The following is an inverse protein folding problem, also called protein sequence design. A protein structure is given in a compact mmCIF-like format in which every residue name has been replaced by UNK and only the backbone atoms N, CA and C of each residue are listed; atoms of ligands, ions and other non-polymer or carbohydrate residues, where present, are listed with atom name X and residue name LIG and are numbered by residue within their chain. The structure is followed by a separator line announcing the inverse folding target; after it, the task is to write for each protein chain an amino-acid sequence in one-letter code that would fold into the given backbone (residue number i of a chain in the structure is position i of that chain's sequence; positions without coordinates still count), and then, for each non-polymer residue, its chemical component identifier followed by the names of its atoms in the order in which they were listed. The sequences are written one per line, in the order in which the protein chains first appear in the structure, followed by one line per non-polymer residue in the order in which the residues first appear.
data_IF_669758030343
#
_entry.id   IF_669758030343
#
_cell.length_a   1.000
_cell.length_b   1.000
_cell.length_c   1.000
_cell.angle_alpha   90.00
_cell.angle_beta   90.00
_cell.angle_gamma   90.00
#
_symmetry.space_group_name_H-M   'P 1'
#
loop_
_entity.id
_entity.type
_entity.pdbx_description
1 polymer ?
#
# COMPACT_ATOMS: atom_id res chain seq x y z
N UNK A 1 18.88 -35.59 -59.56
CA UNK A 1 18.79 -34.23 -60.48
C UNK A 1 20.16 -33.49 -59.82
N UNK A 2 20.64 -33.08 -60.79
CA UNK A 2 22.41 -32.22 -61.42
C UNK A 2 22.88 -31.67 -60.32
N UNK A 3 23.95 -31.92 -59.90
CA UNK A 3 24.76 -31.02 -58.64
C UNK A 3 25.33 -29.48 -59.94
N UNK A 4 24.93 -28.68 -59.95
CA UNK A 4 25.68 -27.53 -60.75
C UNK A 4 26.51 -27.33 -59.38
N UNK A 5 27.76 -27.73 -59.49
CA UNK A 5 28.83 -27.24 -58.61
C UNK A 5 29.01 -26.02 -59.59
N UNK A 6 29.09 -24.50 -58.83
CA UNK A 6 29.96 -23.53 -59.22
C UNK A 6 31.39 -23.41 -59.54
N UNK A 7 31.83 -23.57 -60.45
CA UNK A 7 33.06 -23.29 -60.90
C UNK A 7 33.73 -22.11 -60.12
N UNK A 8 34.04 -21.97 -58.62
CA UNK A 8 34.77 -20.93 -58.17
C UNK A 8 36.33 -21.29 -58.52
N UNK A 9 36.40 -20.10 -59.54
CA UNK A 9 37.95 -20.15 -60.27
C UNK A 9 38.92 -20.48 -58.82
N UNK A 10 39.55 -21.76 -58.84
CA UNK A 10 40.53 -21.50 -57.92
C UNK A 10 42.06 -21.30 -57.96
N UNK A 11 42.09 -19.49 -57.99
CA UNK A 11 43.03 -18.61 -58.23
C UNK A 11 44.17 -19.44 -56.72
N UNK A 12 45.11 -19.86 -57.24
CA UNK A 12 46.29 -20.24 -55.93
C UNK A 12 46.97 -19.11 -55.41
N UNK A 13 46.45 -18.92 -54.40
CA UNK A 13 46.42 -17.94 -53.15
C UNK A 13 48.05 -18.39 -52.65
N UNK A 14 49.22 -18.17 -53.36
CA UNK A 14 50.71 -18.28 -52.53
C UNK A 14 50.16 -18.29 -51.01
N UNK A 15 50.91 -19.47 -50.41
CA UNK A 15 51.27 -19.17 -48.98
C UNK A 15 51.43 -17.65 -48.50
N UNK A 16 50.33 -17.09 -47.63
CA UNK A 16 51.18 -15.74 -47.36
C UNK A 16 52.99 -15.53 -46.92
N UNK A 17 53.68 -14.70 -47.56
CA UNK A 17 54.82 -14.76 -47.60
C UNK A 17 55.08 -13.87 -46.11
N UNK A 18 55.13 -14.68 -44.87
CA UNK A 18 54.95 -13.79 -43.83
C UNK A 18 56.69 -13.99 -43.45
N UNK A 19 56.75 -12.36 -43.09
CA UNK A 19 58.25 -11.73 -42.42
C UNK A 19 58.46 -12.73 -41.24
N UNK A 20 59.87 -12.82 -40.89
CA UNK A 20 60.14 -13.34 -39.66
C UNK A 20 60.03 -12.45 -38.62
N UNK A 21 60.23 -11.15 -38.47
CA UNK A 21 59.62 -10.30 -37.84
C UNK A 21 58.14 -10.32 -37.62
N UNK A 22 57.29 -11.18 -38.40
CA UNK A 22 55.76 -10.93 -38.21
C UNK A 22 55.39 -12.55 -37.27
N UNK A 23 56.22 -13.04 -37.98
CA UNK A 23 56.15 -14.78 -36.39
C UNK A 23 56.51 -14.24 -35.00
N UNK A 24 57.67 -13.77 -35.02
CA UNK A 24 58.06 -13.32 -33.94
C UNK A 24 56.83 -12.35 -33.13
N UNK A 25 57.00 -11.57 -33.82
CA UNK A 25 55.40 -10.49 -33.08
C UNK A 25 54.47 -11.56 -32.33
N UNK A 26 53.87 -12.47 -33.62
CA UNK A 26 52.87 -13.20 -33.27
C UNK A 26 52.99 -14.03 -32.45
N UNK A 27 54.26 -14.73 -32.30
CA UNK A 27 54.80 -15.38 -30.97
C UNK A 27 53.86 -14.74 -29.62
N UNK A 28 55.00 -13.65 -29.89
CA UNK A 28 55.04 -12.76 -28.51
C UNK A 28 53.29 -12.51 -28.39
N UNK A 29 52.48 -11.68 -29.09
CA UNK A 29 50.70 -11.95 -28.94
C UNK A 29 50.31 -13.41 -28.35
N UNK A 30 50.69 -14.33 -28.78
CA UNK A 30 49.95 -15.66 -28.26
C UNK A 30 50.47 -16.03 -26.97
N UNK A 31 52.24 -15.82 -26.61
CA UNK A 31 52.22 -15.91 -25.34
C UNK A 31 51.86 -14.97 -24.68
N UNK A 32 51.67 -13.67 -24.63
CA UNK A 32 50.88 -12.78 -23.72
C UNK A 32 49.69 -13.12 -23.28
N UNK A 33 48.92 -13.93 -24.43
CA UNK A 33 47.08 -14.05 -24.30
C UNK A 33 46.99 -15.00 -23.50
N UNK A 34 47.95 -16.13 -23.43
CA UNK A 34 48.27 -17.69 -22.75
C UNK A 34 48.35 -16.87 -21.16
N UNK A 35 49.79 -16.13 -20.91
CA UNK A 35 49.69 -15.74 -19.65
C UNK A 35 48.89 -15.10 -19.21
N UNK A 36 48.15 -14.02 -19.91
CA UNK A 36 46.77 -13.39 -19.35
C UNK A 36 45.69 -14.01 -18.84
N UNK A 37 45.22 -14.98 -20.11
CA UNK A 37 44.06 -15.80 -19.88
C UNK A 37 44.41 -16.82 -18.59
N UNK A 38 45.68 -17.64 -18.21
CA UNK A 38 45.77 -18.04 -17.20
C UNK A 38 45.78 -17.02 -15.93
N UNK A 39 46.16 -15.99 -15.92
CA UNK A 39 46.40 -15.02 -14.85
C UNK A 39 44.91 -14.97 -14.22
N UNK A 40 43.74 -14.33 -15.15
CA UNK A 40 42.44 -13.86 -14.87
C UNK A 40 41.47 -15.41 -14.36
N UNK A 41 42.78 -16.59 -14.83
CA UNK A 41 41.76 -17.95 -14.31
C UNK A 41 40.35 -18.11 -14.76
N UNK A 42 40.26 -17.91 -16.30
CA UNK A 42 39.50 -17.67 -17.08
C UNK A 42 38.94 -18.96 -17.71
N UNK A 43 37.84 -19.54 -17.30
CA UNK A 43 37.32 -20.56 -17.68
C UNK A 43 36.26 -20.39 -19.21
N UNK A 44 36.26 -21.73 -19.70
CA UNK A 44 35.12 -21.65 -21.28
C UNK A 44 33.49 -21.40 -21.13
N UNK A 45 33.48 -21.12 -20.01
CA UNK A 45 31.77 -21.32 -19.90
C UNK A 45 31.24 -19.63 -19.07
N UNK A 46 32.23 -18.91 -19.44
CA UNK A 46 32.04 -17.30 -18.83
C UNK A 46 32.18 -16.27 -19.52
N UNK A 47 31.63 -14.92 -19.82
CA UNK A 47 31.75 -13.67 -19.81
C UNK A 47 32.50 -12.86 -19.02
N UNK A 48 33.87 -13.45 -19.13
CA UNK A 48 34.99 -12.66 -18.73
C UNK A 48 35.28 -11.14 -18.86
N UNK A 49 34.57 -9.97 -18.44
CA UNK A 49 35.19 -8.55 -19.38
C UNK A 49 36.61 -8.86 -19.25
N UNK A 50 36.97 -9.14 -18.67
CA UNK A 50 38.94 -9.42 -18.91
C UNK A 50 39.31 -10.46 -19.81
N UNK A 51 38.72 -11.31 -20.39
CA UNK A 51 38.83 -12.01 -21.85
C UNK A 51 38.82 -10.40 -22.27
N UNK A 52 37.43 -9.96 -23.20
CA UNK A 52 37.37 -8.90 -23.61
C UNK A 52 38.31 -8.09 -23.77
N UNK A 53 38.91 -7.69 -22.76
CA UNK A 53 40.05 -6.42 -22.68
C UNK A 53 40.94 -6.99 -23.05
N UNK A 54 41.59 -8.45 -22.49
CA UNK A 54 43.19 -8.63 -23.06
C UNK A 54 42.79 -8.85 -24.65
N UNK A 55 41.79 -9.46 -25.45
CA UNK A 55 41.54 -9.30 -26.55
C UNK A 55 41.96 -8.16 -27.13
N UNK A 56 40.94 -7.15 -26.86
CA UNK A 56 40.98 -5.88 -27.52
C UNK A 56 42.12 -4.99 -27.01
N UNK A 57 43.06 -5.49 -26.31
CA UNK A 57 44.57 -5.20 -25.96
C UNK A 57 45.58 -5.68 -27.20
N UNK A 58 45.59 -6.67 -27.45
CA UNK A 58 46.03 -7.53 -28.57
C UNK A 58 45.70 -7.10 -30.20
N UNK A 59 44.23 -6.70 -30.19
CA UNK A 59 43.81 -6.29 -31.09
C UNK A 59 44.40 -4.96 -31.68
N UNK A 60 44.18 -3.62 -30.65
CA UNK A 60 44.80 -2.58 -30.87
C UNK A 60 46.41 -2.76 -31.47
N UNK A 61 47.62 -3.58 -30.51
CA UNK A 61 48.29 -4.08 -31.04
C UNK A 61 48.95 -4.68 -32.76
N UNK A 62 47.65 -5.54 -32.89
CA UNK A 62 47.27 -5.58 -34.68
C UNK A 62 47.57 -4.51 -35.43
N UNK A 63 46.89 -3.84 -35.28
CA UNK A 63 46.47 -2.00 -35.53
C UNK A 63 47.62 -1.66 -35.91
N UNK A 64 48.23 -1.51 -34.66
CA UNK A 64 49.78 -0.51 -34.79
C UNK A 64 51.00 -1.38 -35.72
N UNK A 65 51.07 -2.89 -35.70
CA UNK A 65 52.01 -3.75 -35.71
C UNK A 65 51.47 -3.26 -37.27
N UNK A 66 50.57 -3.65 -38.00
CA UNK A 66 50.46 -3.61 -39.49
C UNK A 66 49.53 -2.12 -40.44
N UNK A 67 50.59 -1.41 -40.40
CA UNK A 67 50.44 -0.17 -40.99
C UNK A 67 49.42 -0.02 -42.29
N UNK A 68 49.61 -0.89 -43.45
CA UNK A 68 49.15 -1.39 -44.44
C UNK A 68 47.83 -1.03 -44.67
N UNK A 69 46.96 -2.17 -43.68
CA UNK A 69 45.56 -2.03 -43.93
C UNK A 69 44.82 -1.24 -42.35
N UNK A 70 45.76 -0.63 -41.42
CA UNK A 70 45.48 -0.34 -40.61
C UNK A 70 44.22 0.31 -40.39
N UNK A 71 43.55 1.29 -41.46
CA UNK A 71 42.22 2.25 -41.71
C UNK A 71 41.46 0.99 -41.59
N UNK A 72 41.66 -0.29 -42.60
CA UNK A 72 40.60 -0.99 -42.53
C UNK A 72 39.96 -1.42 -41.34
N UNK A 73 41.45 -1.81 -40.23
CA UNK A 73 41.12 -2.94 -39.47
C UNK A 73 40.32 -2.03 -38.27
N UNK A 74 40.69 -0.93 -38.04
CA UNK A 74 40.22 0.28 -36.77
C UNK A 74 39.01 0.66 -37.47
N UNK A 75 38.28 0.62 -38.85
CA UNK A 75 36.93 0.45 -38.75
C UNK A 75 35.96 -0.79 -38.58
N UNK A 76 36.91 -1.78 -39.13
CA UNK A 76 36.05 -3.21 -38.63
C UNK A 76 36.11 -3.41 -36.54
N UNK A 77 37.40 -2.54 -36.20
CA UNK A 77 37.14 -2.71 -34.67
C UNK A 77 35.77 -1.80 -33.96
N UNK A 78 35.81 -0.40 -34.93
CA UNK A 78 34.54 0.43 -34.55
C UNK A 78 33.34 -0.40 -34.61
N UNK A 79 33.29 -1.36 -35.90
CA UNK A 79 31.75 -1.65 -35.77
C UNK A 79 31.59 -2.11 -34.81
N UNK A 80 32.48 -3.50 -34.21
CA UNK A 80 32.42 -4.51 -33.65
C UNK A 80 32.05 -3.56 -32.14
N UNK A 81 33.03 -2.88 -31.64
CA UNK A 81 33.01 -2.04 -30.59
C UNK A 81 31.70 -1.55 -30.53
N UNK A 82 31.19 -0.52 -31.53
CA UNK A 82 29.69 -0.33 -31.26
C UNK A 82 28.62 -1.50 -31.00
N UNK A 83 29.17 -2.59 -31.74
CA UNK A 83 27.23 -3.61 -31.78
C UNK A 83 27.86 -4.15 -29.95
N UNK A 84 29.24 -4.28 -29.87
CA UNK A 84 29.30 -4.78 -28.67
C UNK A 84 28.37 -3.86 -27.36
N UNK A 85 29.17 -2.31 -27.37
CA UNK A 85 28.50 -1.70 -26.67
C UNK A 85 26.53 -1.79 -26.42
N UNK A 86 25.93 -1.63 -27.80
CA UNK A 86 24.61 -2.13 -27.93
C UNK A 86 24.10 -3.39 -27.30
N UNK A 87 24.71 -4.24 -27.47
CA UNK A 87 24.40 -5.56 -26.90
C UNK A 87 24.12 -5.50 -25.41
N UNK A 88 25.54 -4.59 -24.76
CA UNK A 88 25.56 -4.80 -23.31
C UNK A 88 24.48 -3.78 -22.53
N UNK A 89 24.35 -2.44 -23.13
CA UNK A 89 23.12 -1.26 -23.15
C UNK A 89 22.18 -1.97 -23.29
N UNK A 90 21.79 -3.07 -24.04
CA UNK A 90 20.59 -3.33 -24.41
C UNK A 90 19.94 -4.59 -22.95
N UNK A 91 21.30 -5.32 -22.72
CA UNK A 91 20.91 -6.57 -21.26
C UNK A 91 21.24 -5.49 -20.11
N UNK A 92 21.82 -4.38 -19.64
CA UNK A 92 21.57 -3.47 -18.74
C UNK A 92 20.15 -3.19 -18.53
N UNK A 93 19.31 -2.73 -19.48
CA UNK A 93 18.21 -1.60 -19.44
C UNK A 93 17.31 -2.79 -19.59
N UNK A 94 17.42 -3.89 -19.90
CA UNK A 94 16.46 -4.97 -19.92
C UNK A 94 16.24 -5.61 -18.34
N UNK A 95 17.44 -6.23 -17.83
CA UNK A 95 17.94 -6.20 -16.39
C UNK A 95 17.03 -5.21 -15.79
N UNK A 96 17.18 -3.54 -15.83
CA UNK A 96 16.87 -2.73 -15.20
C UNK A 96 15.14 -3.30 -14.91
N UNK A 97 14.83 -3.31 -16.43
CA UNK A 97 13.50 -3.11 -16.60
C UNK A 97 12.38 -4.01 -16.07
N UNK A 98 13.20 -5.27 -15.70
CA UNK A 98 12.62 -6.61 -15.31
C UNK A 98 12.56 -6.37 -13.63
N UNK A 99 13.95 -5.75 -13.50
CA UNK A 99 13.63 -5.68 -11.66
C UNK A 99 12.83 -4.67 -11.36
N UNK A 100 12.58 -3.14 -11.63
CA UNK A 100 11.48 -2.26 -11.62
C UNK A 100 9.79 -3.16 -11.33
N UNK A 101 10.19 -3.92 -13.13
CA UNK A 101 8.75 -4.48 -13.27
C UNK A 101 8.62 -5.43 -11.58
N UNK A 102 9.32 -6.32 -11.40
CA UNK A 102 9.48 -7.42 -10.20
C UNK A 102 9.30 -6.63 -8.98
N UNK A 103 9.20 -5.36 -8.53
CA UNK A 103 9.53 -4.74 -7.52
C UNK A 103 7.61 -4.34 -7.72
N UNK A 104 7.41 -3.67 -8.80
CA UNK A 104 5.80 -3.03 -8.94
C UNK A 104 4.78 -4.65 -8.63
N UNK A 105 5.14 -5.66 -9.75
CA UNK A 105 4.10 -6.50 -9.30
C UNK A 105 4.19 -7.32 -8.18
N UNK A 106 5.49 -6.88 -7.00
CA UNK A 106 5.35 -6.84 -5.67
C UNK A 106 4.34 -6.43 -5.44
N UNK A 107 2.78 -6.98 -4.97
CA UNK A 107 1.68 -6.47 -4.44
C UNK A 107 2.14 -6.16 -2.79
N UNK A 108 2.45 -5.19 -2.64
CA UNK A 108 2.33 -4.56 -1.45
C UNK A 108 1.66 -5.12 -0.25
N UNK A 109 2.36 -6.25 0.95
CA UNK A 109 1.73 -6.76 1.73
C UNK A 109 0.61 -6.11 2.31
N UNK A 110 0.24 -4.79 2.51
CA UNK A 110 -0.74 -4.30 2.64
C UNK A 110 -1.78 -3.99 1.82
N UNK A 111 -1.32 -3.76 0.71
CA UNK A 111 -2.87 -4.09 -0.42
C UNK A 111 -3.12 -5.36 -0.42
N UNK A 112 -2.61 -6.64 -0.74
CA UNK A 112 -3.01 -7.83 0.09
C UNK A 112 -3.91 -7.89 1.06
N UNK A 113 -3.36 -7.50 2.17
CA UNK A 113 -4.62 -7.04 3.81
C UNK A 113 -6.04 -6.52 3.24
N UNK A 114 -5.48 -5.17 1.89
CA UNK A 114 -6.91 -4.67 1.88
C UNK A 114 -7.87 -5.07 1.21
N UNK A 115 -7.48 -5.97 0.20
CA UNK A 115 -8.21 -6.88 -0.75
C UNK A 115 -8.19 -7.58 -0.34
N UNK A 116 -8.08 -8.49 1.04
CA UNK A 116 -8.91 -9.79 2.00
C UNK A 116 -10.14 -8.80 2.49
N UNK A 117 -9.34 -7.52 3.44
CA UNK A 117 -10.69 -6.76 3.86
C UNK A 117 -11.90 -6.75 3.20
N UNK A 118 -11.78 -6.46 1.81
CA UNK A 118 -12.53 -6.42 0.95
C UNK A 118 -13.52 -7.00 0.80
N UNK A 119 -13.24 -8.27 0.45
CA UNK A 119 -13.61 -9.56 0.41
C UNK A 119 -14.49 -10.03 1.48
N UNK A 120 -13.99 -9.70 3.04
CA UNK A 120 -14.47 -10.20 4.53
C UNK A 120 -15.79 -9.34 4.52
N UNK A 121 -15.66 -8.09 4.06
CA UNK A 121 -16.45 -6.81 4.36
C UNK A 121 -18.21 -7.22 3.45
N UNK A 122 -17.51 -7.24 2.00
CA UNK A 122 -18.24 -7.71 1.32
C UNK A 122 -19.36 -8.64 1.76
N UNK A 123 -18.58 -9.65 2.24
CA UNK A 123 -19.27 -11.23 3.22
C UNK A 123 -20.22 -10.49 4.10
N UNK A 124 -19.51 -10.28 4.96
CA UNK A 124 -20.34 -9.09 5.57
C UNK A 124 -21.63 -8.57 5.56
N UNK A 125 -21.25 -7.24 4.68
CA UNK A 125 -22.53 -7.17 3.81
C UNK A 125 -23.79 -7.64 3.40
N UNK A 126 -23.24 -8.81 2.85
CA UNK A 126 -24.20 -9.82 1.93
C UNK A 126 -25.12 -10.66 2.93
N UNK A 127 -24.60 -10.99 4.63
CA UNK A 127 -25.30 -11.30 5.40
C UNK A 127 -25.88 -10.36 6.30
N UNK A 128 -25.20 -9.64 6.66
CA UNK A 128 -26.56 -8.29 7.02
C UNK A 128 -28.04 -7.77 6.42
N UNK A 129 -27.68 -7.93 4.76
CA UNK A 129 -28.82 -7.58 4.23
C UNK A 129 -29.42 -8.72 4.12
N UNK A 130 -29.02 -9.89 4.23
CA UNK A 130 -30.60 -10.96 4.09
C UNK A 130 -31.28 -10.98 5.22
N UNK A 131 -30.21 -10.45 6.63
CA UNK A 131 -31.02 -10.39 8.18
C UNK A 131 -32.27 -9.45 7.71
N UNK A 132 -31.54 -8.39 7.19
CA UNK A 132 -32.43 -7.32 7.56
C UNK A 132 -34.12 -7.58 6.75
N UNK A 133 -33.58 -8.10 5.49
CA UNK A 133 -34.55 -8.74 4.58
C UNK A 133 -36.03 -9.30 5.13
N UNK A 134 -35.11 -10.16 6.21
CA UNK A 134 -35.99 -11.29 6.89
C UNK A 134 -36.56 -10.89 7.81
N UNK A 135 -36.23 -9.71 8.64
CA UNK A 135 -36.67 -9.14 9.66
C UNK A 135 -37.76 -8.25 9.20
N UNK A 136 -37.39 -7.95 8.37
CA UNK A 136 -38.62 -6.33 7.22
C UNK A 136 -39.61 -7.43 7.00
N UNK A 137 -39.78 -9.04 6.56
CA UNK A 137 -40.41 -10.15 6.32
C UNK A 137 -41.19 -10.24 7.50
N UNK A 138 -40.49 -10.15 8.45
CA UNK A 138 -41.17 -11.06 9.91
C UNK A 138 -41.96 -9.18 10.35
N UNK A 139 -41.41 -8.48 10.44
CA UNK A 139 -42.21 -7.03 10.55
C UNK A 139 -43.57 -7.00 9.87
N UNK A 140 -43.50 -7.25 8.45
CA UNK A 140 -44.68 -7.15 7.34
C UNK A 140 -45.53 -8.30 8.07
N UNK A 141 -45.27 -9.46 8.29
CA UNK A 141 -46.58 -10.53 8.98
C UNK A 141 -47.23 -9.75 10.22
N UNK A 142 -46.43 -9.54 10.99
CA UNK A 142 -46.79 -9.31 12.47
C UNK A 142 -47.77 -7.74 12.08
N UNK A 143 -47.24 -6.85 11.36
CA UNK A 143 -48.60 -5.98 11.17
C UNK A 143 -49.69 -6.58 10.70
N UNK A 144 -49.69 -7.34 9.42
CA UNK A 144 -50.75 -8.12 8.98
C UNK A 144 -51.63 -9.02 10.12
N UNK A 145 -51.22 -9.50 11.20
CA UNK A 145 -51.89 -10.19 12.23
C UNK A 145 -52.13 -9.00 13.01
N UNK A 146 -51.84 -8.24 13.66
CA UNK A 146 -52.09 -7.07 14.42
C UNK A 146 -53.37 -6.06 13.55
N UNK A 147 -53.36 -6.06 12.36
CA UNK A 147 -54.61 -5.69 11.31
C UNK A 147 -55.29 -6.59 11.78
N UNK A 148 -55.65 -8.06 11.63
CA UNK A 148 -56.53 -9.07 11.48
C UNK A 148 -56.99 -8.56 12.61
N UNK A 149 -56.51 -9.09 13.74
CA UNK A 149 -56.66 -8.53 15.22
C UNK A 149 -57.75 -7.87 15.54
N UNK A 150 -57.65 -6.33 15.31
CA UNK A 150 -58.55 -4.94 15.10
C UNK A 150 -60.03 -5.58 14.45
N UNK A 151 -59.95 -6.34 13.55
CA UNK A 151 -61.30 -6.24 12.45
C UNK A 151 -61.91 -8.25 13.42
N UNK A 152 -61.09 -8.48 14.57
CA UNK A 152 -61.59 -9.90 14.97
C UNK A 152 -62.15 -9.25 16.67
N UNK A 153 -61.94 -8.14 16.90
CA UNK A 153 -62.07 -7.58 18.28
C UNK A 153 -63.53 -6.51 18.47
N UNK A 154 -65.00 -6.73 18.15
CA UNK A 154 -65.21 -5.91 18.23
C UNK A 154 -66.91 -6.76 18.23
N UNK A 155 -67.06 -6.81 19.49
CA UNK A 155 -67.94 -7.29 20.64
C UNK A 155 -66.97 -8.28 21.71
N UNK A 156 -67.16 -7.68 23.11
CA UNK A 156 -68.40 -7.46 23.92
C UNK A 156 -68.21 -6.55 24.65
N UNK A 157 -68.54 -5.92 25.61
CA UNK A 157 -68.40 -4.98 26.71
C UNK A 157 -68.32 -3.78 27.11
N UNK A 158 -69.05 -2.86 26.93
CA UNK A 158 -68.57 -1.39 27.18
C UNK A 158 -69.07 -1.66 28.87
N UNK A 159 -68.07 -1.68 29.86
CA UNK A 159 -68.78 -1.05 31.19
C UNK A 159 -68.17 0.18 31.75
N UNK A 160 -69.09 0.90 31.52
CA UNK A 160 -68.38 2.63 32.57
C UNK A 160 -68.18 2.76 33.69
N UNK A 161 -67.02 2.70 33.89
CA UNK A 161 -66.68 2.98 35.73
C UNK A 161 -66.34 4.33 35.53
N UNK A 162 -67.04 4.98 36.60
CA UNK A 162 -67.02 6.36 36.93
C UNK A 162 -65.91 6.78 37.87
N UNK A 163 -65.22 7.92 37.50
CA UNK A 163 -63.55 8.29 38.30
C UNK A 163 -64.30 9.07 38.81
N UNK A 164 -64.64 8.62 40.25
CA UNK A 164 -64.65 9.56 41.51
C UNK A 164 -64.59 8.18 42.56
N UNK A 165 -63.33 7.98 43.30
CA UNK A 165 -63.23 7.77 44.43
C UNK A 165 -61.53 7.85 45.11
N UNK A 166 -61.60 8.56 45.52
CA UNK A 166 -59.84 9.82 46.31
C UNK A 166 -59.47 8.70 47.28
N UNK A 167 -57.85 8.99 47.53
CA UNK A 167 -56.90 9.23 48.19
C UNK A 167 -55.99 7.41 49.04
N UNK A 168 -54.78 7.55 49.39
CA UNK A 168 -54.04 8.45 49.58
C UNK A 168 -52.47 8.14 49.33
N UNK A 169 -52.17 9.92 48.72
CA UNK A 169 -50.19 10.16 49.08
C UNK A 169 -49.24 9.22 48.68
N UNK A 170 -48.88 9.58 47.14
CA UNK A 170 -47.06 9.77 47.24
C UNK A 170 -47.21 10.72 45.73
N UNK A 171 -46.70 11.97 45.77
CA UNK A 171 -46.11 12.92 44.83
C UNK A 171 -46.16 12.37 43.17
N UNK A 172 -47.17 12.94 42.82
CA UNK A 172 -47.38 13.66 41.06
C UNK A 172 -46.16 13.47 40.73
N UNK A 173 -46.14 12.07 40.33
CA UNK A 173 -45.06 12.44 38.76
C UNK A 173 -45.75 12.61 37.54
N UNK A 174 -45.81 13.81 37.26
CA UNK A 174 -46.41 13.99 35.36
C UNK A 174 -45.58 13.51 34.20
N UNK A 175 -45.81 12.76 33.58
CA UNK A 175 -45.16 12.34 32.50
C UNK A 175 -44.17 11.32 32.60
N UNK A 176 -44.57 10.43 30.96
CA UNK A 176 -43.62 9.54 31.56
C UNK A 176 -42.28 9.77 30.71
N UNK A 177 -41.47 9.67 31.45
CA UNK A 177 -39.71 9.91 31.47
C UNK A 177 -39.36 9.22 30.44
N UNK A 178 -38.97 10.29 29.34
CA UNK A 178 -38.70 9.37 27.66
C UNK A 178 -37.22 8.91 28.06
N UNK A 179 -36.62 7.17 27.57
CA UNK A 179 -35.62 7.07 28.33
C UNK A 179 -34.30 7.36 27.76
N UNK A 180 -34.27 7.94 26.74
CA UNK A 180 -33.66 9.51 26.56
C UNK A 180 -33.07 9.97 27.37
N UNK A 181 -34.16 10.50 28.10
CA UNK A 181 -33.69 11.92 29.79
C UNK A 181 -33.22 11.17 30.26
N UNK A 182 -33.57 9.62 31.03
CA UNK A 182 -33.37 8.92 31.93
C UNK A 182 -31.49 8.38 31.90
N UNK A 183 -31.62 8.00 30.30
CA UNK A 183 -29.75 8.09 29.78
C UNK A 183 -29.12 9.13 29.79
N UNK A 184 -29.77 10.04 30.12
CA UNK A 184 -28.71 11.51 29.89
C UNK A 184 -28.76 11.61 31.84
N UNK A 185 -29.54 11.38 32.43
CA UNK A 185 -29.46 12.26 33.65
C UNK A 185 -28.42 10.88 34.39
N UNK A 186 -28.57 9.55 34.02
CA UNK A 186 -27.69 8.63 34.41
C UNK A 186 -26.33 8.89 33.95
N UNK A 187 -25.83 9.11 32.94
CA UNK A 187 -24.83 9.71 31.99
C UNK A 187 -23.88 11.24 33.10
N UNK A 188 -24.92 11.33 32.95
CA UNK A 188 -24.58 13.08 34.11
C UNK A 188 -24.04 13.18 35.78
N UNK A 189 -25.06 12.18 36.28
CA UNK A 189 -25.13 11.50 37.87
C UNK A 189 -23.39 10.67 38.31
N UNK A 190 -23.76 9.82 37.13
CA UNK A 190 -22.13 9.25 36.80
C UNK A 190 -20.69 9.63 36.64
N UNK A 191 -20.82 10.81 35.49
CA UNK A 191 -19.66 11.37 35.47
C UNK A 191 -19.61 12.30 36.38
N UNK A 192 -20.21 12.75 37.11
CA UNK A 192 -20.22 13.58 38.56
C UNK A 192 -19.64 12.79 39.53
N UNK A 193 -20.42 11.26 39.84
CA UNK A 193 -19.33 10.53 40.88
C UNK A 193 -18.16 9.90 40.67
N UNK A 194 -17.90 9.84 38.78
CA UNK A 194 -16.11 9.46 38.86
C UNK A 194 -15.66 10.88 38.34
N UNK A 195 -15.76 12.06 38.77
CA UNK A 195 -15.07 13.42 38.28
C UNK A 195 -14.44 13.25 37.20
N UNK A 196 -15.40 12.84 36.46
CA UNK A 196 -14.50 12.81 35.11
C UNK A 196 -15.68 14.13 34.28
N UNK A 197 -15.11 14.66 33.74
CA UNK A 197 -16.43 15.62 32.42
C UNK A 197 -16.49 14.75 31.61
N UNK A 198 -18.25 14.55 31.07
CA UNK A 198 -18.38 14.44 29.96
C UNK A 198 -18.07 14.95 28.32
N UNK A 199 -18.08 14.43 27.75
CA UNK A 199 -18.12 14.93 26.16
C UNK A 199 -18.42 16.15 26.32
N UNK A 200 -18.37 17.15 25.10
CA UNK A 200 -18.90 18.27 24.87
C UNK A 200 -20.18 18.38 24.36
N UNK A 201 -19.74 17.23 23.01
CA UNK A 201 -20.92 16.85 22.13
C UNK A 201 -22.12 15.89 22.74
N UNK A 202 -22.14 15.47 23.72
CA UNK A 202 -23.12 14.51 24.23
C UNK A 202 -23.60 15.49 25.52
N UNK A 203 -22.84 16.26 26.14
CA UNK A 203 -23.29 17.08 26.99
C UNK A 203 -24.23 18.27 26.35
N UNK A 204 -23.89 18.67 25.30
CA UNK A 204 -24.88 19.92 24.33
C UNK A 204 -26.28 18.81 24.23
N UNK A 205 -26.22 17.30 23.31
CA UNK A 205 -27.44 16.68 23.68
C UNK A 205 -27.97 16.66 24.49
N UNK A 206 -27.13 15.99 25.72
CA UNK A 206 -28.26 15.85 27.16
C UNK A 206 -28.96 17.09 27.44
N UNK A 207 -28.55 18.51 27.32
CA UNK A 207 -29.12 19.61 27.52
C UNK A 207 -29.70 19.92 26.90
N UNK A 208 -29.75 19.91 25.49
CA UNK A 208 -31.22 19.92 24.89
C UNK A 208 -32.26 19.25 24.68
N UNK A 209 -31.96 18.31 25.56
CA UNK A 209 -33.11 16.82 25.67
C UNK A 209 -33.58 17.28 26.72
N UNK A 210 -33.17 18.14 28.05
CA UNK A 210 -33.44 18.37 28.76
C UNK A 210 -34.35 19.75 29.10
N UNK A 211 -33.81 20.68 27.72
CA UNK A 211 -34.72 21.60 27.46
C UNK A 211 -36.51 21.39 26.78
N UNK A 212 -35.95 20.71 25.86
CA UNK A 212 -37.39 19.78 24.90
C UNK A 212 -38.41 18.88 25.61
N UNK A 213 -37.98 18.60 27.19
CA UNK A 213 -38.98 17.96 28.02
C UNK A 213 -39.51 18.87 28.91
N UNK A 214 -39.27 19.86 28.80
CA UNK A 214 -39.26 21.39 29.73
C UNK A 214 -38.47 21.15 31.12
N UNK A 215 -37.74 20.38 31.52
CA UNK A 215 -37.12 19.55 32.90
C UNK A 215 -36.05 21.05 33.15
N UNK A 216 -36.26 22.15 33.28
CA UNK A 216 -35.18 22.96 33.35
C UNK A 216 -34.57 22.78 34.75
N UNK A 217 -35.05 21.93 35.99
CA UNK A 217 -34.54 21.71 36.93
C UNK A 217 -33.52 20.51 36.60
N UNK A 218 -33.66 20.13 36.04
CA UNK A 218 -32.47 19.03 35.59
C UNK A 218 -31.44 19.11 35.14
N UNK A 219 -31.54 20.31 34.09
CA UNK A 219 -31.03 21.08 33.12
C UNK A 219 -29.77 22.33 33.93
N UNK A 220 -30.35 23.00 34.94
CA UNK A 220 -30.03 23.34 35.78
C UNK A 220 -28.89 22.51 36.57
N UNK A 221 -29.21 22.08 37.22
CA UNK A 221 -28.26 21.08 38.24
C UNK A 221 -27.80 20.29 37.14
N UNK A 222 -27.55 20.06 36.14
CA UNK A 222 -26.10 19.33 35.64
C UNK A 222 -25.41 20.59 35.34
N UNK A 223 -25.69 21.93 35.00
CA UNK A 223 -25.31 23.05 34.42
C UNK A 223 -24.15 23.78 35.46
N UNK A 224 -24.98 23.47 36.90
CA UNK A 224 -24.05 23.71 38.33
C UNK A 224 -23.13 23.10 38.39
N UNK A 225 -23.69 21.69 38.17
CA UNK A 225 -22.68 20.60 38.69
C UNK A 225 -21.40 20.60 37.86
N UNK A 226 -21.03 21.04 36.93
CA UNK A 226 -20.05 21.49 35.78
C UNK A 226 -19.17 22.62 36.16
N UNK A 227 -19.70 23.48 36.82
CA UNK A 227 -19.10 24.73 37.29
C UNK A 227 -18.26 24.73 38.29
N UNK A 228 -18.36 23.29 39.31
CA UNK A 228 -17.65 23.04 40.40
C UNK A 228 -16.26 22.92 40.51
N UNK A 229 -16.10 22.30 39.53
CA UNK A 229 -14.02 22.01 39.63
C UNK A 229 -13.09 23.90 39.41
N UNK A 230 -12.68 24.66 40.67
CA UNK A 230 -11.57 25.25 40.97
C UNK A 230 -10.76 25.10 40.30
N UNK A 231 -9.70 25.55 39.25
CA UNK A 231 -8.23 25.78 38.09
C UNK A 231 -7.68 24.98 39.04
N UNK A 232 -7.05 24.02 38.11
CA UNK A 232 -5.29 23.89 38.07
C UNK A 232 -4.75 24.06 36.89
N UNK A 233 -4.03 24.91 36.69
CA UNK A 233 -3.34 25.71 35.22
C UNK A 233 -2.01 24.07 35.54
N UNK A 234 -1.78 23.89 33.98
CA UNK A 234 -1.19 22.91 33.63
C UNK A 234 0.11 23.78 34.00
N UNK A 235 1.81 23.36 34.71
CA UNK A 235 3.33 23.50 34.78
C UNK A 235 3.20 23.68 33.15
N UNK A 236 4.20 24.84 32.78
CA UNK A 236 4.77 25.17 31.25
C UNK A 236 5.53 23.93 30.61
N UNK A 237 5.42 23.69 29.87
CA UNK A 237 6.21 22.85 28.69
C UNK A 237 7.78 23.42 29.16
N UNK A 238 8.41 22.25 29.58
CA UNK A 238 9.99 22.04 29.63
C UNK A 238 10.54 21.97 27.92
N UNK A 239 11.63 23.21 27.53
CA UNK A 239 11.73 23.52 26.64
C UNK A 239 12.97 21.68 26.33
N UNK A 240 12.92 21.24 25.47
CA UNK A 240 14.38 20.79 25.12
C UNK A 240 14.12 20.85 23.42
N UNK A 241 15.14 22.11 22.95
CA UNK A 241 15.67 22.31 22.17
C UNK A 241 17.02 21.59 22.37
N UNK A 242 17.31 20.92 21.36
CA UNK A 242 18.90 20.68 21.12
C UNK A 242 18.43 19.65 19.73
N UNK A 243 18.93 20.26 18.65
CA UNK A 243 19.56 19.95 17.58
C UNK A 243 19.42 21.29 16.59
N UNK A 244 20.53 21.71 16.53
CA UNK A 244 20.56 23.10 15.66
C UNK A 244 21.84 22.14 14.33
N UNK A 245 21.18 22.71 13.36
CA UNK A 245 22.07 21.97 11.74
C UNK A 245 22.19 23.64 11.36
N UNK A 246 23.24 23.96 11.57
CA UNK A 246 23.86 24.79 10.53
C UNK A 246 25.08 24.10 9.63
N UNK A 247 24.18 24.61 8.75
CA UNK A 247 25.32 24.16 7.15
C UNK A 247 26.08 25.53 7.22
N UNK A 248 27.00 25.46 6.93
CA UNK A 248 28.24 26.68 6.59
C UNK A 248 28.47 26.62 5.07
N UNK A 249 28.75 27.68 4.98
CA UNK A 249 29.07 27.56 3.38
C UNK A 249 30.47 28.12 3.14
#
# INVERSE_FOLDING_TARGET
MSVQEIAINKHAVLPPIISNHDKEFLERMQRYIIIETERVGCTDEGPADEYFIIYRNVFDKIIEHVTAYKTILTSIKQEYDSFIETIKKGQRSAFYLHGKLKVLTAEPTTLVYHRKRVVQLEAKIRVIEANSSKIQMQLKKLRQVRRKGIVKEGNYLTTTINPSRSIPDVGKIKGKTLPLLLFFEALFSTSHAAKKPVNAHLTLKGIKCGLSEKRLDLVIHWVTQQRGTPAMMPPGPKDLELVGKSLSC
#
